data_IF_030414919404
#
_entry.id   IF_030414919404
#
_cell.length_a   1.000
_cell.length_b   1.000
_cell.length_c   1.000
_cell.angle_alpha   90.00
_cell.angle_beta   90.00
_cell.angle_gamma   90.00
#
_symmetry.space_group_name_H-M   'P 1'
#
loop_
_entity.id
_entity.type
_entity.pdbx_description
1 polymer ?
#
# COMPACT_ATOMS: atom_id res chain seq x y z
N UNK A 1 -24.35 -27.08 -8.14
CA UNK A 1 -23.93 -26.52 -9.48
C UNK A 1 -23.68 -25.06 -9.19
N UNK A 2 -22.28 -24.67 -9.44
CA UNK A 2 -21.88 -23.28 -9.24
C UNK A 2 -22.83 -22.45 -10.12
N UNK A 3 -23.09 -21.12 -9.98
CA UNK A 3 -23.65 -20.42 -10.21
C UNK A 3 -22.43 -19.30 -10.39
N UNK A 4 -22.87 -18.51 -11.71
CA UNK A 4 -22.23 -17.24 -11.57
C UNK A 4 -21.73 -16.40 -10.40
N UNK A 5 -20.43 -16.23 -10.24
CA UNK A 5 -20.21 -15.35 -8.60
C UNK A 5 -20.48 -13.78 -9.10
N UNK A 6 -21.12 -12.82 -9.77
CA UNK A 6 -21.83 -12.27 -10.14
C UNK A 6 -22.93 -11.91 -9.71
N UNK A 7 -23.25 -11.32 -8.59
CA UNK A 7 -24.51 -11.52 -8.09
C UNK A 7 -25.92 -11.24 -8.79
N UNK A 8 -25.33 -10.27 -10.15
CA UNK A 8 -26.27 -9.84 -10.98
C UNK A 8 -26.48 -10.53 -12.37
N UNK A 9 -25.49 -11.93 -12.03
CA UNK A 9 -25.87 -12.68 -13.05
C UNK A 9 -26.08 -14.09 -12.59
N UNK A 10 -27.01 -14.41 -12.63
CA UNK A 10 -28.17 -15.68 -12.83
C UNK A 10 -27.47 -17.29 -13.52
N UNK A 11 -26.59 -17.40 -13.99
CA UNK A 11 -26.45 -18.51 -15.07
C UNK A 11 -25.70 -19.27 -14.25
N UNK A 12 -25.88 -20.58 -14.63
CA UNK A 12 -25.42 -22.18 -13.90
C UNK A 12 -24.36 -22.31 -14.91
N UNK A 13 -22.82 -23.12 -14.33
CA UNK A 13 -22.12 -23.56 -14.74
C UNK A 13 -22.77 -25.10 -15.55
N UNK A 14 -22.52 -25.28 -17.08
CA UNK A 14 -23.02 -25.95 -17.80
C UNK A 14 -21.38 -27.29 -17.47
N UNK A 15 -22.28 -27.89 -16.86
CA UNK A 15 -21.56 -29.32 -15.99
C UNK A 15 -21.26 -30.37 -17.37
N UNK A 16 -22.02 -30.32 -19.02
CA UNK A 16 -21.28 -31.02 -19.67
C UNK A 16 -20.58 -30.64 -20.93
N UNK A 17 -20.29 -29.15 -20.74
CA UNK A 17 -19.20 -28.52 -21.87
C UNK A 17 -17.52 -28.41 -21.80
N UNK A 18 -16.91 -28.97 -21.74
CA UNK A 18 -15.68 -28.99 -21.23
C UNK A 18 -14.54 -27.54 -21.73
N UNK A 19 -15.03 -27.22 -22.95
CA UNK A 19 -14.66 -26.33 -23.50
C UNK A 19 -15.16 -24.85 -23.42
N UNK A 20 -16.35 -24.84 -23.26
CA UNK A 20 -17.09 -23.10 -22.54
C UNK A 20 -17.41 -23.15 -21.37
N UNK A 21 -16.49 -23.95 -20.37
CA UNK A 21 -16.80 -24.11 -19.28
C UNK A 21 -16.34 -22.74 -18.55
N UNK A 22 -16.64 -21.62 -18.15
CA UNK A 22 -16.26 -20.44 -18.14
C UNK A 22 -15.11 -20.13 -17.71
N UNK A 23 -14.88 -18.85 -16.82
CA UNK A 23 -13.43 -18.41 -15.95
C UNK A 23 -13.76 -18.32 -14.47
N UNK A 24 -12.35 -19.18 -14.19
CA UNK A 24 -12.33 -19.73 -12.48
C UNK A 24 -11.21 -18.70 -11.71
N UNK A 25 -11.44 -17.71 -11.17
CA UNK A 25 -10.34 -16.83 -10.36
C UNK A 25 -10.69 -16.98 -8.83
N UNK A 26 -10.12 -17.37 -8.27
CA UNK A 26 -9.58 -16.83 -6.32
C UNK A 26 -10.91 -18.11 -6.29
N UNK A 27 -11.01 -19.18 -6.75
CA UNK A 27 -12.03 -20.01 -6.73
C UNK A 27 -13.33 -20.08 -7.11
N UNK A 28 -13.57 -19.09 -7.66
CA UNK A 28 -14.61 -18.26 -7.86
C UNK A 28 -15.09 -18.70 -9.25
N UNK A 29 -16.30 -18.99 -10.14
CA UNK A 29 -16.65 -19.41 -11.50
C UNK A 29 -17.41 -18.31 -12.00
N UNK A 30 -17.37 -17.97 -13.00
CA UNK A 30 -18.21 -17.04 -13.83
C UNK A 30 -18.05 -17.19 -15.16
N UNK A 31 -19.12 -17.14 -15.69
CA UNK A 31 -19.96 -17.43 -17.40
C UNK A 31 -18.94 -16.74 -18.51
N UNK A 32 -18.67 -15.82 -18.36
CA UNK A 32 -17.67 -15.15 -19.23
C UNK A 32 -16.52 -14.10 -18.64
N UNK A 33 -16.05 -13.91 -19.50
CA UNK A 33 -14.72 -12.13 -19.05
C UNK A 33 -15.33 -11.27 -18.42
N UNK A 34 -16.85 -10.77 -19.65
CA UNK A 34 -17.61 -9.78 -18.74
C UNK A 34 -18.17 -9.55 -17.56
N UNK A 35 -18.32 -10.68 -17.24
CA UNK A 35 -18.56 -10.94 -15.49
C UNK A 35 -17.70 -11.13 -14.71
N UNK A 36 -16.31 -10.85 -15.21
CA UNK A 36 -15.15 -10.98 -14.37
C UNK A 36 -15.18 -9.52 -14.37
N UNK A 37 -14.69 -8.57 -15.45
CA UNK A 37 -14.82 -7.35 -15.60
C UNK A 37 -15.77 -6.47 -14.51
N UNK A 38 -16.97 -7.05 -14.59
CA UNK A 38 -17.91 -6.63 -14.37
C UNK A 38 -18.23 -6.51 -12.43
N UNK A 39 -17.38 -7.55 -12.07
CA UNK A 39 -17.20 -7.74 -10.67
C UNK A 39 -16.33 -6.80 -10.46
N UNK A 40 -15.00 -6.91 -11.26
CA UNK A 40 -13.80 -6.40 -10.64
C UNK A 40 -13.76 -4.81 -10.86
N UNK A 41 -14.08 -4.28 -11.57
CA UNK A 41 -14.82 -2.58 -12.05
C UNK A 41 -15.79 -1.99 -10.53
N UNK A 42 -16.48 -3.54 -10.25
CA UNK A 42 -17.37 -2.91 -8.90
C UNK A 42 -16.77 -3.17 -7.58
N UNK A 43 -15.77 -3.70 -7.22
CA UNK A 43 -14.69 -3.93 -6.64
C UNK A 43 -14.10 -2.86 -6.45
N UNK A 44 -13.48 -2.45 -7.48
CA UNK A 44 -12.17 -1.20 -7.47
C UNK A 44 -13.32 0.15 -6.87
N UNK A 45 -14.57 0.21 -7.23
CA UNK A 45 -15.41 1.47 -7.17
C UNK A 45 -16.10 1.61 -5.86
N UNK A 46 -16.25 0.13 -5.13
CA UNK A 46 -16.05 -0.08 -4.03
C UNK A 46 -15.54 -0.40 -2.93
N UNK A 47 -14.19 0.07 -3.17
CA UNK A 47 -12.31 -0.33 -2.59
C UNK A 47 -12.75 1.24 -2.00
N UNK A 48 -12.94 1.00 -0.94
CA UNK A 48 -12.63 2.33 0.15
C UNK A 48 -11.41 2.21 0.28
N UNK A 49 -10.50 3.27 0.57
CA UNK A 49 -9.33 2.76 0.13
C UNK A 49 -8.86 2.71 2.43
N UNK A 50 -7.75 1.36 2.68
CA UNK A 50 -7.30 1.30 3.71
C UNK A 50 -7.80 2.46 4.65
N UNK A 51 -8.25 2.31 5.54
CA UNK A 51 -8.96 3.33 6.00
C UNK A 51 -7.46 4.19 7.19
N UNK A 52 -6.27 3.17 7.56
CA UNK A 52 -5.47 3.16 8.26
C UNK A 52 -3.72 3.68 7.54
N UNK A 53 -4.01 5.18 7.65
CA UNK A 53 -2.37 6.24 8.16
C UNK A 53 -1.40 5.74 6.55
N UNK A 54 -1.99 6.00 5.25
CA UNK A 54 -0.85 5.98 4.49
C UNK A 54 -0.84 7.85 4.39
N UNK A 55 0.06 8.27 4.17
CA UNK A 55 0.09 9.48 4.07
C UNK A 55 0.06 10.05 2.57
N UNK A 56 -0.72 11.35 2.44
CA UNK A 56 -1.58 11.98 1.53
C UNK A 56 -0.38 11.70 0.07
N UNK A 57 -0.92 10.79 -0.59
CA UNK A 57 -0.35 10.41 -1.93
C UNK A 57 0.14 11.31 -2.64
N UNK A 58 1.20 11.31 -2.78
CA UNK A 58 2.62 11.98 -2.56
C UNK A 58 3.33 12.62 -1.81
N UNK A 59 3.42 12.74 -0.26
CA UNK A 59 4.62 12.90 0.39
C UNK A 59 5.21 11.29 0.90
N UNK A 60 6.32 11.94 0.58
CA UNK A 60 7.69 10.76 0.80
C UNK A 60 7.85 10.79 2.32
N UNK A 61 8.28 9.99 2.80
CA UNK A 61 8.11 10.05 4.49
C UNK A 61 10.06 10.62 5.05
N UNK A 62 9.75 11.03 5.98
CA UNK A 62 10.97 11.79 6.42
C UNK A 62 12.42 10.55 6.48
N UNK A 63 11.96 9.15 6.85
CA UNK A 63 12.95 8.75 6.79
C UNK A 63 13.37 7.98 5.60
N UNK A 64 12.43 7.69 4.41
CA UNK A 64 13.32 7.60 3.30
C UNK A 64 13.84 8.95 2.47
N UNK A 65 13.80 10.13 2.87
CA UNK A 65 14.86 10.95 2.78
C UNK A 65 16.15 11.26 3.29
N UNK A 66 16.18 11.01 4.36
CA UNK A 66 17.50 10.59 5.14
C UNK A 66 17.62 9.37 4.77
N UNK A 67 17.15 8.52 4.39
CA UNK A 67 17.92 7.05 3.30
C UNK A 67 18.42 7.14 2.38
N UNK A 68 18.06 8.23 1.38
CA UNK A 68 18.84 8.57 0.35
C UNK A 68 19.92 9.88 0.54
N UNK A 69 19.84 10.93 1.05
CA UNK A 69 20.45 12.04 1.50
C UNK A 69 21.64 11.71 2.39
N UNK A 70 21.52 10.83 3.81
CA UNK A 70 22.53 10.91 4.92
C UNK A 70 23.01 9.38 4.37
N UNK A 71 22.57 8.46 3.97
CA UNK A 71 22.83 7.18 3.73
C UNK A 71 22.27 6.46 4.74
N UNK A 72 21.33 6.77 5.64
CA UNK A 72 20.76 5.83 6.72
C UNK A 72 20.37 4.21 5.88
N UNK A 73 20.70 3.28 6.64
CA UNK A 73 20.50 2.04 6.45
C UNK A 73 19.26 1.42 6.78
N UNK A 74 18.62 0.51 6.10
CA UNK A 74 17.37 0.12 6.42
C UNK A 74 17.19 -0.51 8.54
N UNK A 75 18.34 -0.98 8.45
CA UNK A 75 18.43 -1.16 9.83
C UNK A 75 18.08 0.08 10.92
N UNK A 76 19.29 1.18 10.54
CA UNK A 76 19.15 2.34 11.83
C UNK A 76 17.77 3.07 11.55
N UNK A 77 17.14 2.81 10.29
CA UNK A 77 15.61 2.97 10.70
C UNK A 77 14.73 2.59 11.37
N UNK A 78 14.98 1.15 11.06
CA UNK A 78 14.19 0.03 12.38
C UNK A 78 14.66 0.92 13.64
N UNK A 79 16.18 1.11 14.13
CA UNK A 79 16.47 1.47 15.35
C UNK A 79 16.27 2.74 15.97
N UNK A 80 15.80 3.77 14.66
CA UNK A 80 15.00 4.88 15.13
C UNK A 80 13.63 4.92 15.31
N UNK A 81 12.90 4.13 15.21
CA UNK A 81 11.59 3.78 14.94
C UNK A 81 11.16 3.42 16.50
N UNK A 82 12.30 2.09 17.26
CA UNK A 82 12.18 1.37 18.53
C UNK A 82 12.62 2.65 19.38
N UNK A 83 13.54 3.60 19.17
CA UNK A 83 13.93 4.40 19.82
C UNK A 83 12.56 5.29 20.22
N UNK A 84 12.06 5.85 18.75
CA UNK A 84 11.53 6.88 19.19
C UNK A 84 10.19 6.28 19.84
N UNK A 85 9.78 5.13 19.98
CA UNK A 85 8.39 4.49 20.34
C UNK A 85 8.70 4.30 22.05
N UNK A 86 9.91 4.79 22.47
CA UNK A 86 10.44 4.31 24.07
C UNK A 86 10.51 5.93 24.39
N UNK A 87 11.09 6.69 23.98
CA UNK A 87 11.67 8.35 23.59
C UNK A 87 10.06 9.12 23.64
N UNK A 88 9.44 8.69 23.33
CA UNK A 88 8.47 9.49 22.18
C UNK A 88 8.81 11.18 21.62
N UNK A 89 10.08 11.08 20.98
CA UNK A 89 10.88 12.29 20.44
C UNK A 89 10.16 11.98 18.93
N UNK A 90 10.23 13.14 18.23
CA UNK A 90 10.46 13.20 16.28
C UNK A 90 11.04 12.27 15.93
N UNK A 91 11.14 11.49 14.62
CA UNK A 91 11.95 10.82 14.20
C UNK A 91 13.10 11.86 13.72
N UNK A 92 13.05 12.78 13.62
CA UNK A 92 14.67 13.64 12.95
C UNK A 92 15.47 13.37 14.10
N UNK A 93 14.40 14.52 15.44
CA UNK A 93 15.42 14.27 16.59
C UNK A 93 15.76 13.09 16.79
N UNK A 94 15.28 11.85 16.89
CA UNK A 94 16.13 10.91 17.47
C UNK A 94 17.00 10.23 16.28
N UNK A 95 16.80 10.73 15.15
CA UNK A 95 18.48 10.23 14.22
C UNK A 95 19.09 11.63 14.29
N UNK A 96 19.16 12.06 15.23
CA UNK A 96 20.28 13.66 15.65
C UNK A 96 20.77 12.78 16.95
N UNK A 97 19.53 12.31 17.86
CA UNK A 97 20.32 11.98 19.24
C UNK A 97 21.28 10.96 19.12
N UNK A 98 20.60 10.20 17.87
CA UNK A 98 21.36 8.33 18.04
C UNK A 98 22.79 8.90 16.95
N UNK A 99 23.13 10.33 16.29
CA UNK A 99 24.26 10.39 15.71
C UNK A 99 24.53 10.08 14.36
N UNK A 100 23.41 10.02 13.67
CA UNK A 100 23.16 9.45 12.83
C UNK A 100 22.61 10.67 11.36
N UNK A 101 22.58 11.77 11.70
CA UNK A 101 22.64 13.43 11.34
C UNK A 101 22.52 14.14 11.73
N UNK A 102 23.21 15.10 11.29
CA UNK A 102 23.03 16.63 11.54
C UNK A 102 21.62 17.11 11.68
N UNK A 103 21.54 17.99 12.76
CA UNK A 103 20.13 19.30 12.67
C UNK A 103 20.28 19.69 11.30
N UNK A 104 20.66 19.93 10.69
CA UNK A 104 20.71 20.78 9.07
C UNK A 104 20.38 19.61 8.12
N UNK A 105 21.33 18.17 8.02
CA UNK A 105 20.67 17.38 7.31
C UNK A 105 19.44 17.20 7.20
N UNK A 106 18.73 17.29 8.55
CA UNK A 106 17.17 16.52 8.85
C UNK A 106 16.33 18.13 8.61
N UNK A 107 16.52 18.91 8.72
CA UNK A 107 16.14 20.71 8.65
C UNK A 107 16.32 20.47 7.05
N UNK A 108 16.81 20.12 6.24
CA UNK A 108 17.14 20.34 4.40
C UNK A 108 16.14 18.81 4.24
N UNK A 109 16.11 17.65 4.45
CA UNK A 109 14.85 17.25 4.18
C UNK A 109 13.51 17.10 4.27
N UNK A 110 13.34 18.14 5.92
CA UNK A 110 12.05 18.40 5.99
C UNK A 110 11.50 19.78 5.21
N UNK A 111 12.28 20.76 4.85
CA UNK A 111 12.57 21.83 3.35
C UNK A 111 11.63 20.61 2.58
N UNK A 112 12.50 20.06 1.70
CA UNK A 112 12.44 18.99 0.97
C UNK A 112 10.54 18.22 0.95
N UNK A 113 10.53 17.65 1.84
CA UNK A 113 9.69 17.14 2.31
C UNK A 113 8.18 17.94 2.07
N UNK A 114 8.46 19.13 2.18
CA UNK A 114 7.49 20.31 3.13
C UNK A 114 7.22 20.83 1.21
N UNK A 115 7.79 20.72 -0.06
CA UNK A 115 8.03 21.35 -1.16
C UNK A 115 8.77 23.20 -0.74
N UNK A 116 9.28 23.23 0.06
CA UNK A 116 10.06 23.96 0.10
C UNK A 116 11.64 24.40 0.65
N UNK A 117 12.11 24.88 -0.65
CA UNK A 117 13.84 24.58 -0.42
C UNK A 117 14.37 24.87 -1.64
#
# INVERSE_FOLDING_TARGET
MPRCARSSCGRWSPWFRRRDAGITLDGRWFCSIGCVEGLARRRLLDARPPAVGLPPAGQIRLGVWLRHQVGLTERQVEQVLDAQRQSGLRFGAQVVKLGWASEEAVLRALARQAGVG
#
